data_IF_141198687426
#
_entry.id   IF_141198687426
#
_cell.length_a   1.000
_cell.length_b   1.000
_cell.length_c   1.000
_cell.angle_alpha   90.00
_cell.angle_beta   90.00
_cell.angle_gamma   90.00
#
_symmetry.space_group_name_H-M   'P 1'
#
loop_
_entity.id
_entity.type
_entity.pdbx_description
1 polymer ?
#
# COMPACT_ATOMS: atom_id res chain seq x y z
N UNK A 1 19.27 -36.45 33.36
CA UNK A 1 18.72 -37.18 32.54
C UNK A 1 17.49 -37.54 32.88
N UNK A 2 16.60 -36.51 32.07
CA UNK A 2 14.56 -36.73 31.74
C UNK A 2 14.25 -35.90 30.72
N UNK A 3 14.12 -36.97 29.62
CA UNK A 3 13.64 -37.05 28.31
C UNK A 3 12.38 -36.75 28.70
N UNK A 4 11.53 -35.63 28.51
CA UNK A 4 10.16 -35.21 28.30
C UNK A 4 9.53 -35.30 27.00
N UNK A 5 8.94 -36.16 26.93
CA UNK A 5 8.41 -36.44 25.04
C UNK A 5 7.16 -36.09 25.27
N UNK A 6 7.03 -35.08 24.62
CA UNK A 6 5.35 -34.79 25.01
C UNK A 6 5.35 -34.90 23.20
N UNK A 7 3.97 -35.88 22.99
CA UNK A 7 3.90 -36.47 21.57
C UNK A 7 2.59 -35.30 21.01
N UNK A 8 2.37 -34.48 20.77
CA UNK A 8 1.22 -33.82 19.80
C UNK A 8 0.83 -34.47 18.65
N UNK A 9 -0.40 -35.47 19.51
CA UNK A 9 -1.36 -35.66 17.76
C UNK A 9 -2.30 -34.54 17.59
N UNK A 10 -2.10 -34.02 16.35
CA UNK A 10 -3.13 -33.30 16.05
C UNK A 10 -3.64 -33.93 14.73
N UNK A 11 -4.85 -34.07 15.47
CA UNK A 11 -6.06 -35.10 14.30
C UNK A 11 -6.28 -34.00 13.51
N UNK A 12 -5.94 -33.54 12.19
CA UNK A 12 -6.27 -33.05 11.36
C UNK A 12 -7.56 -33.59 10.62
N UNK A 13 -8.98 -32.89 11.06
CA UNK A 13 -10.11 -33.17 10.43
C UNK A 13 -10.01 -32.86 9.40
N UNK A 14 -10.47 -33.85 8.11
CA UNK A 14 -10.64 -33.34 7.01
C UNK A 14 -11.90 -32.71 6.19
N UNK A 15 -11.83 -31.69 6.94
CA UNK A 15 -13.23 -31.03 6.10
C UNK A 15 -13.37 -31.03 5.00
N UNK A 16 -13.88 -31.75 4.01
CA UNK A 16 -14.10 -31.72 2.84
C UNK A 16 -14.71 -30.75 2.41
N UNK A 17 -14.26 -29.42 2.36
CA UNK A 17 -14.92 -28.61 1.16
C UNK A 17 -15.75 -29.03 0.06
N UNK A 18 -17.06 -29.34 0.15
CA UNK A 18 -17.63 -29.62 -0.30
C UNK A 18 -18.06 -28.11 -1.77
N UNK A 19 -17.01 -27.94 -2.33
CA UNK A 19 -17.97 -26.74 -3.09
C UNK A 19 -18.81 -27.46 -4.48
N UNK A 20 -19.97 -26.47 -3.69
CA UNK A 20 -20.85 -26.53 -4.37
C UNK A 20 -20.64 -26.10 -6.30
N UNK A 21 -20.67 -26.58 -7.28
CA UNK A 21 -20.99 -26.15 -8.52
C UNK A 21 -21.50 -24.75 -8.40
N UNK A 22 -20.51 -23.78 -9.28
CA UNK A 22 -21.62 -22.44 -9.05
C UNK A 22 -22.38 -22.27 -9.68
N UNK A 23 -23.67 -21.43 -9.07
CA UNK A 23 -24.78 -21.58 -9.90
C UNK A 23 -24.50 -20.84 -11.06
N UNK A 24 -24.66 -21.62 -12.33
CA UNK A 24 -25.14 -20.62 -13.45
C UNK A 24 -26.13 -19.63 -13.59
N UNK A 25 -25.57 -18.52 -13.28
CA UNK A 25 -26.62 -17.08 -12.84
C UNK A 25 -27.59 -17.34 -14.23
N UNK A 26 -28.83 -17.54 -13.69
CA UNK A 26 -29.75 -17.61 -14.82
C UNK A 26 -30.42 -16.25 -15.34
N UNK A 27 -30.26 -15.91 -16.66
CA UNK A 27 -29.92 -15.17 -16.82
C UNK A 27 -31.44 -14.19 -16.52
N UNK A 28 -31.11 -12.95 -15.75
CA UNK A 28 -32.73 -12.32 -15.30
C UNK A 28 -33.22 -11.68 -16.65
N UNK A 29 -34.35 -11.71 -17.04
CA UNK A 29 -34.92 -11.50 -18.28
C UNK A 29 -34.74 -9.32 -18.06
N UNK A 30 -33.72 -9.54 -19.10
CA UNK A 30 -33.39 -7.92 -19.52
C UNK A 30 -34.89 -7.23 -19.23
N UNK A 31 -35.17 -6.43 -18.59
CA UNK A 31 -35.77 -5.10 -18.37
C UNK A 31 -35.39 -4.55 -19.53
N UNK A 32 -36.61 -3.46 -20.46
CA UNK A 32 -36.30 -2.82 -20.96
C UNK A 32 -35.06 -1.26 -20.39
N UNK A 33 -34.12 -1.44 -20.05
CA UNK A 33 -32.91 -0.61 -19.50
C UNK A 33 -33.06 0.63 -20.97
N UNK A 34 -33.54 1.99 -20.51
CA UNK A 34 -32.86 3.07 -20.97
C UNK A 34 -31.54 3.03 -21.36
N UNK A 35 -30.70 4.08 -21.98
CA UNK A 35 -29.45 4.10 -22.09
C UNK A 35 -28.87 5.21 -21.09
N UNK A 36 -29.80 6.20 -20.71
CA UNK A 36 -29.24 6.39 -19.06
C UNK A 36 -29.51 5.64 -17.99
N UNK A 37 -30.40 4.66 -17.79
CA UNK A 37 -30.50 3.92 -16.71
C UNK A 37 -29.15 2.87 -16.58
N UNK A 38 -28.77 2.51 -17.95
CA UNK A 38 -27.84 1.73 -18.21
C UNK A 38 -26.46 2.60 -18.18
N UNK A 39 -26.09 3.78 -18.18
CA UNK A 39 -25.31 4.38 -17.81
C UNK A 39 -25.22 4.90 -16.01
N UNK A 40 -26.27 4.83 -15.79
CA UNK A 40 -26.20 4.82 -14.10
C UNK A 40 -25.63 3.48 -13.67
N UNK A 41 -26.64 2.46 -13.95
CA UNK A 41 -25.90 1.14 -13.35
C UNK A 41 -24.27 1.04 -13.15
N UNK A 42 -23.56 1.22 -14.63
CA UNK A 42 -22.31 0.84 -14.53
C UNK A 42 -21.22 2.10 -13.97
N UNK A 43 -21.83 3.31 -13.96
CA UNK A 43 -21.29 3.79 -12.68
C UNK A 43 -21.51 4.03 -10.87
N UNK A 44 -22.58 3.32 -10.87
CA UNK A 44 -22.73 2.88 -9.99
C UNK A 44 -21.67 1.37 -9.26
N UNK A 45 -21.55 0.60 -10.49
CA UNK A 45 -20.89 -0.75 -10.41
C UNK A 45 -19.72 0.00 -10.56
N UNK A 46 -18.62 0.84 -10.94
CA UNK A 46 -17.67 1.39 -10.87
C UNK A 46 -16.99 1.74 -9.55
N UNK A 47 -18.14 2.51 -8.96
CA UNK A 47 -18.13 3.60 -7.34
C UNK A 47 -18.10 2.48 -6.44
N UNK A 48 -18.53 1.14 -6.28
CA UNK A 48 -18.82 0.30 -5.36
C UNK A 48 -17.10 -0.47 -5.51
N UNK A 49 -16.84 -0.85 -6.60
CA UNK A 49 -15.74 -1.40 -6.90
C UNK A 49 -14.41 -0.84 -6.75
N UNK A 50 -14.64 0.64 -6.85
CA UNK A 50 -13.60 1.84 -6.29
C UNK A 50 -13.27 1.65 -4.95
N UNK A 51 -14.59 1.80 -3.60
CA UNK A 51 -14.69 2.00 -2.23
C UNK A 51 -14.43 0.35 -1.84
N UNK A 52 -14.51 -0.85 -2.33
CA UNK A 52 -14.21 -2.07 -2.16
C UNK A 52 -12.30 -1.87 -1.77
N UNK A 53 -11.85 -1.43 -3.34
CA UNK A 53 -10.21 -1.49 -3.49
C UNK A 53 -9.38 -0.21 -2.45
N UNK A 54 -10.26 0.67 -2.07
CA UNK A 54 -9.70 1.77 -1.72
C UNK A 54 -10.30 0.73 0.27
N UNK A 55 -10.96 0.24 0.75
CA UNK A 55 -11.56 -0.22 1.54
C UNK A 55 -10.13 -0.94 2.11
N UNK A 56 -10.01 -2.31 1.17
CA UNK A 56 -8.83 -3.19 1.17
C UNK A 56 -7.36 -2.47 1.08
N UNK A 57 -7.40 -1.56 0.57
CA UNK A 57 -6.11 -1.18 0.60
C UNK A 57 -5.58 -0.51 1.99
N UNK A 58 -6.90 0.49 2.58
CA UNK A 58 -6.33 0.99 3.55
C UNK A 58 -6.24 -0.26 5.03
N UNK A 59 -6.94 -1.47 5.18
CA UNK A 59 -6.93 -2.30 5.31
C UNK A 59 -5.67 -2.98 5.69
N UNK A 60 -5.03 -3.40 4.31
CA UNK A 60 -3.86 -3.98 3.89
C UNK A 60 -2.60 -2.64 4.66
N UNK A 61 -2.57 -1.43 4.67
CA UNK A 61 -1.67 -0.83 4.91
C UNK A 61 -1.61 -0.87 6.69
N UNK A 62 -3.16 -0.47 7.01
CA UNK A 62 -2.99 -1.20 8.85
C UNK A 62 -2.30 -2.36 8.78
N UNK A 63 -2.48 -3.38 8.40
CA UNK A 63 -1.75 -4.78 8.75
C UNK A 63 -0.70 -4.27 8.60
N UNK A 64 0.35 -3.84 7.68
CA UNK A 64 1.47 -3.60 7.04
C UNK A 64 2.16 -2.58 8.61
N UNK A 65 1.30 -1.85 8.52
CA UNK A 65 1.81 -0.81 10.00
C UNK A 65 2.16 -1.46 10.92
N UNK A 66 1.05 -1.91 11.42
CA UNK A 66 0.99 -3.39 12.50
C UNK A 66 1.37 -4.42 12.87
N UNK A 67 2.50 -4.86 11.66
CA UNK A 67 3.43 -5.80 12.00
C UNK A 67 4.92 -5.13 11.74
N UNK A 68 5.10 -3.97 11.03
CA UNK A 68 6.75 -3.03 11.29
C UNK A 68 6.72 -2.26 12.26
N UNK A 69 5.70 -1.71 12.70
CA UNK A 69 5.57 -1.15 13.85
C UNK A 69 5.99 -1.84 15.55
N UNK A 70 5.29 -2.88 15.32
CA UNK A 70 5.46 -3.28 17.15
C UNK A 70 6.70 -3.30 17.48
N UNK A 71 8.37 -3.32 16.47
CA UNK A 71 9.53 -3.45 17.01
C UNK A 71 9.83 -1.69 17.21
N UNK A 72 9.19 -1.11 16.41
CA UNK A 72 9.35 0.87 16.34
C UNK A 72 8.65 1.32 17.79
N UNK A 73 8.05 0.88 18.56
CA UNK A 73 7.63 1.69 19.93
C UNK A 73 8.19 2.93 20.05
N UNK A 74 9.89 2.79 20.30
CA UNK A 74 10.39 4.13 20.53
C UNK A 74 10.64 4.95 20.09
N UNK A 75 10.15 4.68 18.55
CA UNK A 75 10.30 6.40 18.05
C UNK A 75 9.21 7.40 17.78
N UNK A 76 8.12 6.95 18.73
CA UNK A 76 6.64 7.71 18.69
C UNK A 76 6.36 8.11 17.42
N UNK A 77 6.33 7.51 16.09
CA UNK A 77 5.89 7.46 14.57
C UNK A 77 4.86 7.21 15.32
N UNK A 78 3.63 8.30 14.65
CA UNK A 78 2.08 8.16 14.51
C UNK A 78 1.70 7.28 13.09
N UNK A 79 0.68 6.71 13.13
CA UNK A 79 -0.05 5.95 12.31
C UNK A 79 0.01 7.05 11.09
N UNK A 80 0.54 7.23 9.79
CA UNK A 80 -0.40 7.80 8.96
C UNK A 80 -1.46 7.53 8.80
N UNK A 81 -2.29 8.45 8.67
CA UNK A 81 -4.16 8.68 8.68
C UNK A 81 -4.71 7.82 7.39
N UNK A 82 -5.50 7.21 7.31
CA UNK A 82 -6.00 6.48 6.19
C UNK A 82 -6.02 6.98 5.26
N UNK A 83 -6.30 6.28 4.18
CA UNK A 83 -6.14 7.29 2.64
C UNK A 83 -7.69 8.34 2.98
N UNK A 84 -7.64 8.95 2.68
CA UNK A 84 -9.04 9.92 2.54
C UNK A 84 -9.62 9.87 1.17
N UNK A 85 -9.87 8.99 0.45
CA UNK A 85 -10.68 8.70 -0.53
C UNK A 85 -12.04 8.75 -0.24
N UNK A 86 -12.72 9.94 -0.34
CA UNK A 86 -14.38 10.66 -0.04
C UNK A 86 -14.47 10.09 -1.15
N UNK A 87 -15.96 8.99 -0.80
CA UNK A 87 -17.03 8.60 -1.85
C UNK A 87 -17.38 9.34 -2.65
N UNK A 88 -17.37 9.21 -4.32
CA UNK A 88 -18.09 10.37 -5.27
C UNK A 88 -19.21 10.55 -5.05
N UNK A 89 -19.31 12.12 -4.55
CA UNK A 89 -20.79 12.10 -4.93
C UNK A 89 -21.43 12.44 -6.31
N UNK A 90 -22.77 12.10 -5.78
CA UNK A 90 -23.73 12.38 -6.88
C UNK A 90 -24.13 13.64 -6.48
N UNK A 91 -24.32 14.43 -7.83
CA UNK A 91 -25.66 15.10 -7.43
C UNK A 91 -27.14 14.41 -7.68
N UNK A 92 -27.72 14.47 -6.95
CA UNK A 92 -29.26 14.02 -6.99
C UNK A 92 -30.55 15.24 -7.47
N UNK A 93 -30.76 15.18 -8.33
CA UNK A 93 -31.10 13.38 -9.53
C UNK A 93 -30.04 13.97 -10.15
N UNK A 94 -29.76 12.66 -10.57
CA UNK A 94 -28.65 12.04 -11.65
C UNK A 94 -29.92 12.43 -13.07
N UNK A 95 -28.97 13.12 -13.92
CA UNK A 95 -29.81 14.00 -14.74
C UNK A 95 -28.39 13.30 -16.00
N UNK A 96 -28.98 13.10 -17.10
CA UNK A 96 -28.37 13.40 -18.47
C UNK A 96 -27.10 14.44 -18.68
N UNK A 97 -27.90 15.18 -18.05
CA UNK A 97 -26.41 16.85 -18.39
C UNK A 97 -25.54 16.53 -16.71
N UNK A 98 -25.66 16.19 -16.33
CA UNK A 98 -24.44 15.84 -14.82
C UNK A 98 -23.85 14.52 -14.39
N UNK A 99 -24.46 13.28 -15.35
CA UNK A 99 -23.87 12.21 -16.08
C UNK A 99 -22.59 11.93 -16.07
N UNK A 100 -22.28 12.97 -17.07
CA UNK A 100 -20.28 13.16 -17.55
C UNK A 100 -19.70 13.71 -16.51
N UNK A 101 -20.46 15.00 -15.67
CA UNK A 101 -19.37 15.23 -14.53
C UNK A 101 -19.05 14.20 -13.23
N UNK A 102 -20.13 12.86 -13.22
CA UNK A 102 -19.83 11.98 -12.43
C UNK A 102 -19.21 11.27 -12.82
N UNK A 103 -18.85 11.00 -14.16
CA UNK A 103 -17.97 9.94 -14.64
C UNK A 103 -16.35 10.39 -14.93
N UNK A 104 -16.51 11.82 -15.30
CA UNK A 104 -15.35 12.30 -14.89
C UNK A 104 -14.63 12.48 -13.45
N UNK A 105 -15.53 12.84 -12.70
CA UNK A 105 -14.84 13.12 -11.58
C UNK A 105 -14.09 11.51 -10.83
N UNK A 106 -15.14 10.31 -11.27
CA UNK A 106 -14.80 8.56 -10.70
C UNK A 106 -13.65 9.03 -11.63
N UNK A 107 -13.30 8.86 -13.07
CA UNK A 107 -12.25 8.62 -13.50
C UNK A 107 -10.71 9.16 -12.61
N UNK A 108 -10.82 10.54 -12.26
CA UNK A 108 -10.10 11.26 -11.69
C UNK A 108 -9.72 10.49 -10.38
N UNK A 109 -10.82 10.00 -9.73
CA UNK A 109 -10.46 9.50 -8.13
C UNK A 109 -10.22 7.61 -8.88
N UNK A 110 -10.47 7.09 -9.64
CA UNK A 110 -9.60 6.25 -9.77
C UNK A 110 -8.18 5.63 -10.49
N UNK A 111 -7.86 7.21 -10.83
CA UNK A 111 -6.27 7.53 -11.40
C UNK A 111 -5.62 7.51 -10.18
N UNK A 112 -6.59 8.74 -9.42
CA UNK A 112 -5.74 9.04 -7.87
C UNK A 112 -5.48 7.77 -6.78
N UNK A 113 -6.45 6.58 -7.35
CA UNK A 113 -6.42 5.65 -6.34
C UNK A 113 -5.30 5.12 -6.89
N UNK A 114 -5.33 4.62 -7.87
CA UNK A 114 -4.46 3.95 -8.64
C UNK A 114 -2.88 4.43 -7.88
N UNK A 115 -2.73 5.75 -8.05
CA UNK A 115 -1.39 6.41 -7.44
C UNK A 115 -0.84 5.71 -6.32
N UNK A 116 -2.12 6.21 -5.37
CA UNK A 116 -1.95 6.09 -4.01
C UNK A 116 -1.87 4.04 -3.49
N UNK A 117 -2.22 3.53 -4.29
CA UNK A 117 -2.21 2.24 -4.80
C UNK A 117 -0.37 1.64 -4.74
N UNK A 118 0.24 2.07 -5.94
CA UNK A 118 1.74 2.24 -6.26
C UNK A 118 2.59 2.61 -5.29
N UNK A 119 2.19 3.59 -4.81
CA UNK A 119 3.01 4.23 -3.59
C UNK A 119 3.02 3.12 -1.98
N UNK A 120 1.69 2.90 -1.53
CA UNK A 120 1.65 1.65 -0.88
C UNK A 120 2.30 0.53 -1.30
N UNK A 121 2.30 0.22 -2.33
CA UNK A 121 3.07 -1.30 -2.71
C UNK A 121 4.14 -1.04 -2.76
N UNK A 122 5.08 0.31 -3.05
CA UNK A 122 6.29 0.63 -2.74
C UNK A 122 7.14 0.87 -1.55
N UNK A 123 6.01 1.29 -0.34
CA UNK A 123 6.95 1.80 0.82
C UNK A 123 6.62 0.04 1.55
N UNK A 124 5.56 -0.63 1.07
CA UNK A 124 5.65 -1.99 1.35
C UNK A 124 6.85 -2.67 0.80
N UNK A 125 7.41 -2.78 -0.13
CA UNK A 125 8.36 -3.52 -0.58
C UNK A 125 9.33 -2.93 -0.04
N UNK A 126 9.70 -1.71 -0.04
CA UNK A 126 10.97 -1.07 0.85
C UNK A 126 10.96 -0.94 2.50
N UNK A 127 9.53 -1.39 3.39
CA UNK A 127 10.28 -1.79 4.26
C UNK A 127 10.35 -3.42 4.53
N UNK A 128 9.91 -4.15 3.11
CA UNK A 128 10.40 -5.27 3.11
C UNK A 128 12.16 -5.65 3.22
N UNK A 129 12.49 -4.78 1.96
CA UNK A 129 13.99 -4.38 1.88
C UNK A 129 14.64 -4.17 3.07
N UNK A 130 14.31 -2.77 3.83
CA UNK A 130 15.05 -2.80 4.59
C UNK A 130 15.02 -3.23 6.11
N UNK A 131 14.58 -4.48 6.56
CA UNK A 131 14.47 -4.94 7.10
C UNK A 131 15.24 -6.84 6.41
N UNK A 132 15.70 -6.62 5.20
CA UNK A 132 16.39 -7.97 5.40
C UNK A 132 17.74 -7.35 6.07
N UNK A 133 18.25 -8.65 6.83
CA UNK A 133 19.66 -8.39 7.27
C UNK A 133 20.80 -9.29 6.13
N UNK A 134 20.47 -7.91 5.44
CA UNK A 134 22.10 -7.83 4.54
C UNK A 134 22.64 -6.79 4.31
N UNK A 135 23.81 -7.05 3.59
CA UNK A 135 24.38 -5.78 3.46
C UNK A 135 23.93 -4.46 3.06
N UNK A 136 24.04 -3.08 3.66
CA UNK A 136 23.37 -1.70 3.24
C UNK A 136 23.26 -1.79 1.54
N UNK A 137 24.44 -2.06 0.67
CA UNK A 137 24.62 -2.16 -0.21
C UNK A 137 23.50 -2.58 -1.44
N UNK A 138 23.39 -3.85 -0.73
CA UNK A 138 22.46 -4.56 -1.51
C UNK A 138 20.79 -4.24 -0.88
N UNK A 139 20.83 -3.85 0.37
CA UNK A 139 19.42 -3.44 0.80
C UNK A 139 19.05 -2.46 -0.63
N UNK A 140 20.12 -0.91 -0.61
CA UNK A 140 19.76 -0.08 -1.19
C UNK A 140 19.60 -0.60 -2.84
N UNK A 141 20.59 -1.69 -3.76
CA UNK A 141 20.48 -2.01 -4.69
C UNK A 141 18.42 -2.45 -5.50
N UNK A 142 18.34 -3.02 -4.28
CA UNK A 142 17.25 -4.08 -4.22
C UNK A 142 15.70 -2.73 -4.12
N UNK A 143 16.15 -1.62 -3.26
CA UNK A 143 15.22 -0.25 -2.95
C UNK A 143 15.37 0.45 -4.45
N UNK A 144 16.58 0.50 -4.97
CA UNK A 144 16.26 0.87 -6.95
C UNK A 144 15.83 0.38 -7.68
N UNK A 145 15.92 -1.07 -7.16
CA UNK A 145 15.39 -1.97 -8.44
C UNK A 145 13.89 -1.85 -8.25
N UNK A 146 13.30 -2.01 -7.04
CA UNK A 146 11.71 -1.93 -7.00
C UNK A 146 11.09 -0.54 -7.21
N UNK A 147 11.91 0.53 -6.79
CA UNK A 147 11.67 1.65 -7.23
C UNK A 147 11.34 2.08 -8.88
N UNK A 148 12.78 1.13 -9.61
CA UNK A 148 12.46 1.34 -11.58
C UNK A 148 11.10 0.54 -11.89
N UNK A 149 10.75 -0.20 -10.78
CA UNK A 149 9.97 -1.36 -11.08
C UNK A 149 7.74 -0.49 -11.40
N UNK A 150 8.27 0.11 -10.18
CA UNK A 150 6.99 0.97 -10.16
C UNK A 150 7.23 2.26 -10.65
N UNK A 151 8.18 2.93 -11.91
CA UNK A 151 7.86 4.12 -12.24
C UNK A 151 8.77 5.05 -11.67
N UNK A 152 9.15 5.09 -10.07
CA UNK A 152 9.80 6.60 -9.24
C UNK A 152 11.08 6.71 -9.66
N UNK A 153 11.90 5.60 -10.46
CA UNK A 153 13.26 6.05 -10.39
C UNK A 153 13.35 5.87 -12.22
N UNK A 154 14.22 6.42 -13.12
CA UNK A 154 14.65 5.72 -14.24
C UNK A 154 16.03 5.80 -14.19
N UNK A 155 16.60 6.53 -13.46
CA UNK A 155 18.28 6.77 -13.36
C UNK A 155 19.60 5.03 -12.92
N UNK A 156 20.66 5.34 -13.33
CA UNK A 156 21.49 4.37 -12.87
C UNK A 156 21.52 3.87 -11.36
N UNK A 157 21.83 3.01 -10.99
CA UNK A 157 22.20 2.35 -9.63
C UNK A 157 23.01 3.27 -9.04
N UNK A 158 23.55 3.92 -7.77
CA UNK A 158 24.11 4.85 -7.11
C UNK A 158 25.89 3.70 -7.04
N UNK A 159 26.49 4.75 -7.44
CA UNK A 159 28.23 4.52 -7.68
C UNK A 159 28.78 3.84 -6.25
N UNK A 160 28.29 4.64 -5.36
CA UNK A 160 28.92 5.12 -3.38
C UNK A 160 27.78 4.63 -2.42
N UNK A 161 27.97 3.94 -1.37
CA UNK A 161 26.89 4.62 -0.49
C UNK A 161 26.57 5.68 -0.07
N UNK A 162 27.25 6.87 -0.40
CA UNK A 162 26.87 8.58 0.10
C UNK A 162 25.72 8.78 -0.89
N UNK A 163 25.89 8.73 -2.44
CA UNK A 163 25.02 8.62 -3.77
C UNK A 163 23.52 7.95 -3.22
N UNK A 164 23.54 6.65 -2.96
CA UNK A 164 22.56 5.68 -2.60
C UNK A 164 22.01 7.14 -1.44
N UNK A 165 22.33 7.11 -0.18
CA UNK A 165 21.46 8.06 0.76
C UNK A 165 20.87 9.08 0.23
N UNK A 166 21.97 9.86 -0.60
CA UNK A 166 20.81 10.98 -1.23
C UNK A 166 20.17 11.24 -2.29
N UNK A 167 20.18 9.87 -3.28
CA UNK A 167 19.24 9.80 -3.99
C UNK A 167 18.65 9.03 -3.46
N UNK A 168 18.26 7.86 -2.78
CA UNK A 168 17.08 7.07 -1.54
C UNK A 168 16.20 8.78 -0.88
N UNK A 169 16.64 9.32 -0.42
CA UNK A 169 16.20 10.82 0.53
C UNK A 169 15.24 11.07 -0.96
N UNK A 170 16.29 11.84 -1.90
CA UNK A 170 15.55 12.49 -3.40
C UNK A 170 13.86 11.64 -3.69
N UNK A 171 14.44 10.03 -3.74
CA UNK A 171 13.09 9.03 -4.09
C UNK A 171 11.62 9.46 -3.42
N UNK A 172 12.32 9.48 -1.62
CA UNK A 172 10.98 9.68 -0.86
C UNK A 172 10.57 10.47 -0.74
N UNK A 173 11.26 11.84 -0.89
CA UNK A 173 10.36 13.39 -1.02
C UNK A 173 9.64 13.50 -2.11
N UNK A 174 10.29 13.19 -3.22
CA UNK A 174 9.68 13.41 -4.75
C UNK A 174 8.38 12.49 -4.96
N UNK A 175 8.38 11.48 -4.34
CA UNK A 175 7.46 10.50 -4.35
C UNK A 175 6.56 10.52 -3.25
N UNK A 176 6.49 11.85 -2.23
CA UNK A 176 5.71 12.23 -1.14
C UNK A 176 5.11 11.05 0.19
N UNK A 177 6.28 9.63 0.03
CA UNK A 177 6.65 8.79 0.94
C UNK A 177 7.03 9.51 2.41
N UNK A 178 7.72 10.52 2.04
CA UNK A 178 8.50 11.05 3.64
C UNK A 178 7.93 12.83 3.16
N UNK A 179 7.53 13.36 4.41
CA UNK A 179 7.14 14.84 4.23
C UNK A 179 8.91 15.76 4.48
N UNK A 180 8.99 16.55 3.81
CA UNK A 180 10.48 17.66 3.95
C UNK A 180 10.43 17.67 5.85
N UNK A 181 9.52 17.96 6.23
CA UNK A 181 10.03 18.17 8.24
C UNK A 181 10.09 16.82 8.70
N UNK A 182 9.35 15.13 8.65
CA UNK A 182 9.69 14.13 8.82
C UNK A 182 11.05 13.74 8.54
N UNK A 183 11.67 13.98 7.35
CA UNK A 183 13.19 13.85 6.58
C UNK A 183 14.28 14.42 7.33
N UNK A 184 13.83 15.94 7.95
CA UNK A 184 14.78 16.75 9.15
C UNK A 184 14.74 16.09 9.91
N UNK A 185 13.48 15.75 10.66
CA UNK A 185 13.78 14.98 11.75
C UNK A 185 14.31 13.30 11.76
N UNK A 186 14.64 12.57 10.81
CA UNK A 186 14.86 11.36 10.36
C UNK A 186 16.52 11.68 10.33
N UNK A 187 16.93 12.66 9.70
CA UNK A 187 18.42 13.11 9.64
C UNK A 187 18.85 13.36 10.60
N UNK A 188 18.23 14.24 11.86
CA UNK A 188 18.90 14.51 13.26
C UNK A 188 19.30 13.08 14.03
N UNK A 189 18.20 12.36 13.90
CA UNK A 189 18.08 11.24 14.68
C UNK A 189 19.37 9.90 14.13
N UNK A 190 19.36 10.23 13.01
CA UNK A 190 20.56 9.06 12.36
C UNK A 190 22.29 10.08 12.87
N UNK A 191 22.03 10.79 13.15
CA UNK A 191 23.49 11.81 13.34
C UNK A 191 23.53 11.43 14.79
N UNK A 192 22.67 11.98 15.67
CA UNK A 192 22.52 11.57 17.69
C UNK A 192 23.25 10.08 17.22
N UNK A 193 22.57 9.11 16.66
CA UNK A 193 22.73 7.56 16.87
C UNK A 193 24.45 6.80 15.96
N UNK A 194 24.45 7.97 15.12
CA UNK A 194 26.25 7.72 14.45
C UNK A 194 26.74 7.96 15.50
N UNK A 195 26.71 9.29 16.64
CA UNK A 195 27.57 10.01 17.12
C UNK A 195 27.84 8.94 18.58
N UNK A 196 26.34 8.75 19.04
CA UNK A 196 26.40 7.67 20.24
C UNK A 196 27.50 6.75 20.18
N UNK A 197 27.25 5.91 18.95
CA UNK A 197 27.96 4.53 18.35
C UNK A 197 29.32 4.74 18.26
N UNK A 198 30.11 6.21 18.12
CA UNK A 198 31.47 6.37 19.03
C UNK A 198 31.94 6.63 20.02
N UNK A 199 30.82 7.41 20.68
CA UNK A 199 31.45 7.21 21.80
C UNK A 199 31.71 5.96 22.64
N UNK A 200 31.06 5.19 22.78
CA UNK A 200 30.89 3.67 23.36
C UNK A 200 32.18 2.71 22.99
N UNK A 201 32.59 2.69 21.60
CA UNK A 201 33.92 2.22 20.99
C UNK A 201 34.99 2.86 21.55
N UNK A 202 35.17 4.03 22.67
CA UNK A 202 36.40 4.68 23.06
C UNK A 202 36.69 3.75 24.54
#
# INVERSE_FOLDING_TARGET
MGKSSLSLNAEVDSNEIRTTPPQRNQARPKENQTPLQARIARLETRRKSLLQRVALLNERRNITFTLFKTPIKELEITARDRAPLDPPFFRYPVTFRNITDCEDHLRVQEEMFEDMRKRALFSERLDEALLLNIPFKEQMELVFGVAREFGFHEGPAPESIEESVLKFRQLLLQNGIIEPDEMVEIDKKVVEMTTRSKVDRV
#
